data_IF_826302566163
#
_entry.id   IF_826302566163
#
_cell.length_a   1.000
_cell.length_b   1.000
_cell.length_c   1.000
_cell.angle_alpha   90.00
_cell.angle_beta   90.00
_cell.angle_gamma   90.00
#
_symmetry.space_group_name_H-M   'P 1'
#
loop_
_entity.id
_entity.type
_entity.pdbx_description
1 polymer ?
#
# COMPACT_ATOMS: atom_id res chain seq x y z
N UNK A 1 56.05 61.51 43.36
CA UNK A 1 56.23 60.57 43.92
C UNK A 1 56.33 60.57 45.49
N UNK A 2 56.14 59.54 46.19
CA UNK A 2 56.37 59.51 47.73
C UNK A 2 54.90 58.92 47.92
N UNK A 3 55.53 57.87 48.50
CA UNK A 3 54.05 56.39 48.84
C UNK A 3 54.25 57.29 50.61
N UNK A 4 52.75 56.69 50.81
CA UNK A 4 51.72 56.04 52.07
C UNK A 4 50.84 55.47 52.60
N UNK A 5 51.18 53.51 52.79
CA UNK A 5 50.15 53.27 53.17
C UNK A 5 50.29 53.10 54.63
N UNK A 6 49.72 52.82 55.29
CA UNK A 6 49.47 51.57 56.85
C UNK A 6 47.93 50.60 56.52
N UNK A 7 48.35 49.10 56.77
CA UNK A 7 47.60 48.16 57.00
C UNK A 7 46.97 48.82 58.09
N UNK A 8 45.15 48.10 58.57
CA UNK A 8 44.99 47.43 59.59
C UNK A 8 43.67 45.97 58.87
N UNK A 9 43.82 44.79 59.35
CA UNK A 9 43.27 44.05 60.32
C UNK A 9 41.69 43.32 59.44
N UNK A 10 41.58 42.63 59.82
CA UNK A 10 41.82 41.19 59.74
C UNK A 10 40.72 40.41 59.25
N UNK A 11 40.74 39.06 59.17
CA UNK A 11 39.88 37.92 59.04
C UNK A 11 38.22 38.53 58.76
N UNK A 12 37.99 37.74 57.73
CA UNK A 12 36.48 37.52 57.33
C UNK A 12 36.75 35.46 56.31
N UNK A 13 36.04 34.36 57.07
CA UNK A 13 35.97 33.31 56.63
C UNK A 13 34.93 33.09 55.32
N UNK A 14 35.39 32.51 54.20
CA UNK A 14 34.69 30.87 53.57
C UNK A 14 33.54 31.92 52.87
N UNK A 15 33.19 30.84 51.69
CA UNK A 15 33.25 29.61 51.01
C UNK A 15 33.19 29.98 49.23
N UNK A 16 34.07 29.54 48.92
CA UNK A 16 34.54 29.08 47.37
C UNK A 16 32.79 28.04 46.83
N UNK A 17 31.59 28.71 46.88
CA UNK A 17 30.52 27.93 45.87
C UNK A 17 31.24 27.44 44.35
N UNK A 18 31.40 26.45 44.21
CA UNK A 18 31.52 26.16 43.31
C UNK A 18 29.91 25.77 42.83
N UNK A 19 29.61 26.20 41.71
CA UNK A 19 28.50 26.03 41.24
C UNK A 19 28.84 24.82 40.33
N UNK A 20 29.15 23.51 40.39
CA UNK A 20 28.94 22.54 39.51
C UNK A 20 27.92 22.12 38.93
N UNK A 21 27.00 23.02 38.13
CA UNK A 21 26.24 22.99 36.97
C UNK A 21 26.02 21.60 36.47
N UNK A 22 25.77 20.36 37.08
CA UNK A 22 25.03 19.35 36.18
C UNK A 22 24.61 19.75 35.01
N UNK A 23 24.88 19.18 33.63
CA UNK A 23 24.04 19.37 32.93
C UNK A 23 23.65 18.04 32.90
N UNK A 24 22.55 17.96 33.42
CA UNK A 24 21.94 16.70 32.76
C UNK A 24 21.46 16.80 31.56
N UNK A 25 22.12 15.71 30.79
CA UNK A 25 21.54 15.30 29.85
C UNK A 25 20.50 14.94 29.81
N UNK A 26 19.25 15.30 29.25
CA UNK A 26 17.88 14.62 29.15
C UNK A 26 18.12 13.93 27.87
N UNK A 27 18.58 12.70 27.92
CA UNK A 27 18.32 11.67 26.90
C UNK A 27 17.03 11.76 26.34
N UNK A 28 16.61 12.39 25.02
CA UNK A 28 15.96 12.44 24.22
C UNK A 28 16.24 10.74 24.43
N UNK A 29 14.63 10.26 24.74
CA UNK A 29 15.06 9.14 23.82
C UNK A 29 14.05 9.58 22.86
N UNK A 30 14.17 9.61 21.27
CA UNK A 30 13.38 9.51 20.68
C UNK A 30 12.95 8.54 21.05
N UNK A 31 12.35 7.74 21.54
CA UNK A 31 11.25 6.68 21.27
C UNK A 31 11.08 6.73 19.91
N UNK A 32 11.85 5.82 18.95
CA UNK A 32 11.72 5.47 17.15
C UNK A 32 10.12 5.32 17.56
N UNK A 33 9.01 5.86 17.85
CA UNK A 33 7.67 5.31 17.04
C UNK A 33 8.58 4.79 15.28
N UNK A 34 8.46 3.38 15.45
CA UNK A 34 8.07 2.71 14.42
C UNK A 34 6.93 2.62 14.65
N UNK A 35 6.40 3.65 13.74
CA UNK A 35 5.06 3.92 13.69
C UNK A 35 4.53 2.82 12.84
N UNK A 36 3.62 2.04 13.28
CA UNK A 36 2.60 1.23 12.92
C UNK A 36 2.03 1.56 11.96
N UNK A 37 2.88 1.39 10.60
CA UNK A 37 2.79 1.69 9.16
C UNK A 37 0.86 1.29 9.00
N UNK A 38 0.16 1.79 9.09
CA UNK A 38 -1.19 1.69 8.66
C UNK A 38 -1.22 0.29 7.52
N UNK A 39 -1.30 -0.47 7.50
CA UNK A 39 -1.23 -1.38 6.24
C UNK A 39 -2.19 -0.93 5.33
N UNK A 40 -2.44 -0.22 3.99
CA UNK A 40 -3.35 0.21 3.18
C UNK A 40 -3.90 -1.22 2.65
N UNK A 41 -4.96 -0.97 2.22
CA UNK A 41 -5.71 -1.74 1.56
C UNK A 41 -5.63 -1.39 0.04
N UNK A 42 -5.39 -2.11 -0.99
CA UNK A 42 -5.24 -1.42 -2.04
C UNK A 42 -6.07 -2.24 -3.40
N UNK A 43 -6.55 -1.74 -3.94
CA UNK A 43 -7.85 -2.15 -5.11
C UNK A 43 -7.78 -1.64 -6.25
N UNK A 44 -6.44 -2.02 -7.47
CA UNK A 44 -5.86 -0.78 -8.56
C UNK A 44 -7.08 -1.13 -9.29
N UNK A 45 -7.58 -0.13 -9.88
CA UNK A 45 -8.77 -0.08 -11.19
C UNK A 45 -7.95 -0.96 -12.52
N UNK A 46 -8.89 -1.91 -13.02
CA UNK A 46 -8.79 -2.60 -14.26
C UNK A 46 -8.80 -1.27 -15.20
N UNK A 47 -7.85 -1.59 -16.22
CA UNK A 47 -7.80 -0.62 -17.53
C UNK A 47 -7.74 -1.45 -18.58
N UNK A 48 -7.60 -2.98 -18.60
CA UNK A 48 -8.14 -3.71 -19.99
C UNK A 48 -8.45 -5.25 -18.99
N UNK A 49 -9.58 -5.77 -19.69
CA UNK A 49 -10.44 -5.46 -20.53
C UNK A 49 -11.42 -4.76 -20.83
N UNK A 50 -11.80 -3.94 -21.42
CA UNK A 50 -12.58 -2.75 -21.40
C UNK A 50 -14.07 -2.86 -22.76
N UNK A 51 -14.96 -2.43 -22.42
CA UNK A 51 -16.38 -2.42 -23.37
C UNK A 51 -15.76 -2.62 -24.62
N UNK A 52 -15.01 -2.54 -25.17
CA UNK A 52 -14.31 -2.56 -26.33
C UNK A 52 -13.83 -3.83 -26.72
N UNK A 53 -13.40 -4.48 -25.62
CA UNK A 53 -12.61 -6.01 -25.82
C UNK A 53 -13.46 -7.13 -26.25
N UNK A 54 -12.29 -7.72 -26.84
CA UNK A 54 -13.03 -8.89 -27.38
C UNK A 54 -12.05 -10.00 -27.45
N UNK A 55 -12.42 -11.13 -26.68
CA UNK A 55 -11.25 -12.29 -26.20
C UNK A 55 -11.71 -13.62 -27.21
N UNK A 56 -10.44 -14.40 -27.75
CA UNK A 56 -10.79 -15.29 -28.18
C UNK A 56 -10.52 -16.74 -27.50
N UNK A 57 -11.34 -17.75 -27.21
CA UNK A 57 -11.11 -18.70 -26.41
C UNK A 57 -9.97 -19.68 -27.18
N UNK A 58 -8.96 -19.67 -25.81
CA UNK A 58 -7.70 -20.78 -25.73
C UNK A 58 -6.76 -19.33 -26.21
N UNK A 59 -6.54 -18.08 -26.31
CA UNK A 59 -5.72 -17.01 -27.02
C UNK A 59 -5.18 -16.52 -25.66
N UNK A 60 -3.63 -16.12 -25.77
CA UNK A 60 -3.20 -15.62 -24.70
C UNK A 60 -3.69 -14.03 -24.68
N UNK A 61 -4.21 -13.30 -23.45
CA UNK A 61 -4.62 -12.13 -23.41
C UNK A 61 -3.64 -11.42 -22.17
N UNK A 62 -4.47 -10.23 -22.61
CA UNK A 62 -3.46 -9.44 -20.86
C UNK A 62 -4.72 -8.86 -20.25
N UNK A 63 -4.44 -8.95 -19.21
CA UNK A 63 -5.17 -8.23 -18.10
C UNK A 63 -4.59 -7.02 -17.56
N UNK A 64 -4.43 -5.99 -17.66
CA UNK A 64 -4.17 -4.87 -16.59
C UNK A 64 -5.00 -4.03 -16.02
N UNK A 65 -3.60 -3.34 -15.48
CA UNK A 65 -4.55 -2.25 -13.96
C UNK A 65 -3.66 -1.31 -13.68
N UNK A 66 -4.25 -0.39 -13.35
CA UNK A 66 -3.26 0.97 -12.94
C UNK A 66 -2.64 0.63 -11.73
N UNK A 67 -1.08 1.25 -11.52
CA UNK A 67 -0.36 0.70 -10.36
C UNK A 67 0.16 2.36 -9.91
N UNK A 68 -0.30 3.35 -10.33
CA UNK A 68 -0.09 4.70 -10.33
C UNK A 68 -0.74 5.42 -8.49
N UNK A 69 -1.30 4.81 -7.85
CA UNK A 69 -1.71 5.04 -6.92
C UNK A 69 -1.13 4.03 -5.80
N UNK A 70 -0.49 3.28 -6.18
CA UNK A 70 -0.14 2.21 -4.88
C UNK A 70 0.56 2.62 -3.70
N UNK A 71 -0.04 1.88 -2.87
CA UNK A 71 0.37 2.28 -1.02
C UNK A 71 2.13 2.07 -1.09
N UNK A 72 2.52 3.05 -0.01
CA UNK A 72 4.19 3.03 0.00
C UNK A 72 4.10 1.68 0.89
N UNK A 73 2.95 1.27 1.57
CA UNK A 73 2.53 -0.30 2.32
C UNK A 73 1.32 -0.84 2.00
N UNK A 74 1.15 -1.69 1.08
CA UNK A 74 0.33 -2.78 1.02
C UNK A 74 -0.18 -3.54 1.82
N UNK A 75 -1.45 -4.03 2.15
CA UNK A 75 -1.77 -4.68 2.95
C UNK A 75 -1.10 -6.03 2.26
N UNK A 76 -1.51 -6.46 0.89
CA UNK A 76 -0.92 -7.02 0.35
C UNK A 76 -0.82 -6.65 -1.17
N UNK A 77 0.25 -7.13 -1.61
CA UNK A 77 0.12 -7.65 -3.27
C UNK A 77 0.44 -8.56 -4.05
N UNK A 78 -0.52 -9.16 -3.32
CA UNK A 78 -1.27 -10.71 -4.33
C UNK A 78 -2.69 -11.14 -4.23
N UNK A 79 -2.62 -11.19 -5.63
CA UNK A 79 -4.12 -11.50 -6.31
C UNK A 79 -4.79 -12.74 -6.76
N UNK A 80 -5.80 -13.00 -6.58
CA UNK A 80 -6.79 -13.80 -7.82
C UNK A 80 -7.53 -13.23 -9.16
N UNK A 81 -6.86 -13.49 -9.76
CA UNK A 81 -7.94 -13.29 -11.09
C UNK A 81 -8.92 -14.39 -11.47
N UNK A 82 -10.31 -13.54 -11.18
CA UNK A 82 -11.82 -14.13 -11.68
C UNK A 82 -11.90 -14.00 -13.01
N UNK A 83 -12.84 -15.20 -13.53
CA UNK A 83 -13.73 -14.93 -14.80
C UNK A 83 -15.32 -14.64 -14.50
N UNK A 84 -15.87 -13.92 -14.42
CA UNK A 84 -17.43 -13.35 -14.26
C UNK A 84 -18.11 -13.31 -15.11
N UNK A 85 -19.22 -12.79 -15.31
CA UNK A 85 -20.21 -12.33 -16.13
C UNK A 85 -21.69 -11.54 -15.36
N UNK A 86 -21.74 -10.34 -15.56
CA UNK A 86 -23.04 -10.26 -15.56
C UNK A 86 -24.23 -10.41 -15.69
N UNK A 87 -25.13 -10.96 -15.01
CA UNK A 87 -26.77 -11.35 -15.29
C UNK A 87 -27.60 -10.47 -14.88
N UNK A 88 -28.51 -10.54 -16.22
CA UNK A 88 -29.21 -9.14 -15.58
C UNK A 88 -30.65 -9.77 -15.38
N UNK A 89 -30.92 -11.27 -15.70
CA UNK A 89 -31.99 -11.86 -15.62
C UNK A 89 -32.10 -12.54 -14.20
N UNK A 90 -33.25 -12.36 -13.29
CA UNK A 90 -33.02 -12.82 -11.84
C UNK A 90 -32.45 -11.90 -10.77
N UNK A 91 -31.43 -12.70 -10.18
CA UNK A 91 -30.92 -12.36 -8.59
C UNK A 91 -29.88 -11.67 -8.93
N UNK A 92 -29.31 -11.41 -9.67
CA UNK A 92 -28.14 -10.36 -10.81
C UNK A 92 -26.88 -11.13 -10.23
N UNK A 93 -26.27 -9.81 -10.64
CA UNK A 93 -24.76 -10.23 -9.73
C UNK A 93 -23.33 -10.49 -10.65
N UNK A 94 -22.43 -10.76 -10.23
CA UNK A 94 -20.96 -10.98 -11.24
C UNK A 94 -20.83 -12.27 -11.54
N UNK A 95 -21.49 -13.48 -11.24
CA UNK A 95 -21.46 -14.88 -11.12
C UNK A 95 -19.73 -15.34 -11.34
N UNK A 96 -19.10 -14.70 -10.74
CA UNK A 96 -17.67 -15.28 -10.84
C UNK A 96 -17.22 -16.89 -10.55
N UNK A 97 -16.34 -16.83 -11.67
CA UNK A 97 -16.30 -18.88 -11.06
C UNK A 97 -14.96 -18.35 -10.66
N UNK A 98 -15.43 -18.60 -9.31
CA UNK A 98 -14.33 -18.66 -7.90
C UNK A 98 -13.49 -20.12 -7.61
N UNK A 99 -14.00 -21.35 -8.59
CA UNK A 99 -13.31 -22.98 -8.51
C UNK A 99 -12.84 -22.56 -9.46
N UNK A 100 -12.71 -21.99 -10.74
CA UNK A 100 -12.09 -22.20 -11.77
C UNK A 100 -10.93 -20.84 -12.15
N UNK A 101 -9.98 -20.04 -11.23
CA UNK A 101 -9.61 -18.90 -11.43
C UNK A 101 -8.68 -18.90 -12.41
N UNK A 102 -8.99 -17.86 -13.15
CA UNK A 102 -7.77 -17.52 -14.23
C UNK A 102 -6.41 -17.44 -14.31
N UNK A 103 -5.65 -17.32 -12.49
CA UNK A 103 -4.80 -16.48 -12.09
C UNK A 103 -4.53 -16.72 -10.61
N UNK A 104 -3.64 -17.26 -10.18
CA UNK A 104 -3.74 -16.83 -8.89
C UNK A 104 -2.35 -16.34 -8.47
N UNK A 105 -2.24 -15.85 -7.32
CA UNK A 105 -0.78 -15.99 -6.95
C UNK A 105 -0.26 -14.44 -7.65
N UNK A 106 -0.55 -13.35 -7.96
CA UNK A 106 -0.75 -12.56 -8.79
C UNK A 106 -0.22 -11.38 -8.21
N UNK A 107 1.27 -10.71 -8.71
CA UNK A 107 2.00 -9.70 -8.37
C UNK A 107 1.12 -8.19 -8.57
N UNK A 108 0.26 -7.96 -7.90
CA UNK A 108 -0.14 -6.62 -8.12
C UNK A 108 0.57 -5.03 -8.53
N UNK A 109 1.93 -5.28 -8.35
CA UNK A 109 3.05 -4.31 -8.90
C UNK A 109 3.53 -4.26 -9.90
N UNK A 110 3.29 -5.51 -10.76
CA UNK A 110 3.32 -5.90 -11.94
C UNK A 110 2.59 -4.59 -13.15
N UNK A 111 1.16 -4.44 -12.41
CA UNK A 111 0.33 -4.13 -13.53
C UNK A 111 -0.39 -4.77 -14.96
N UNK A 112 -0.20 -6.08 -14.77
CA UNK A 112 -0.52 -6.62 -15.38
C UNK A 112 -0.46 -7.98 -15.97
N UNK A 113 -1.12 -9.18 -15.82
CA UNK A 113 -0.98 -10.64 -15.98
C UNK A 113 -1.35 -11.41 -16.87
N UNK A 114 -0.89 -11.96 -17.94
CA UNK A 114 -1.27 -12.82 -19.13
C UNK A 114 -2.13 -14.08 -18.83
N UNK A 115 -2.76 -13.81 -19.14
CA UNK A 115 -3.48 -15.59 -18.94
C UNK A 115 -4.20 -16.32 -20.73
N UNK A 116 -4.62 -17.13 -20.60
CA UNK A 116 -5.11 -18.31 -21.58
C UNK A 116 -6.53 -17.96 -21.41
N UNK A 117 -7.40 -17.39 -22.50
CA UNK A 117 -8.93 -17.40 -22.30
C UNK A 117 -9.41 -19.15 -21.99
N UNK A 118 -10.77 -19.40 -21.29
CA UNK A 118 -11.19 -20.53 -21.16
C UNK A 118 -11.95 -20.76 -21.84
N UNK A 119 -12.47 -22.23 -22.27
CA UNK A 119 -13.57 -22.42 -23.25
C UNK A 119 -15.40 -22.18 -21.90
N UNK A 120 -15.39 -20.81 -22.64
CA UNK A 120 -16.61 -20.44 -21.98
C UNK A 120 -17.90 -20.29 -23.29
N UNK A 121 -19.02 -20.37 -22.95
CA UNK A 121 -20.31 -19.72 -23.81
C UNK A 121 -20.16 -18.20 -24.44
N UNK A 122 -20.35 -18.14 -25.44
CA UNK A 122 -20.26 -16.60 -26.01
C UNK A 122 -21.12 -15.90 -25.21
N UNK A 123 -20.83 -14.86 -24.95
CA UNK A 123 -21.18 -13.19 -23.96
C UNK A 123 -20.26 -12.16 -24.49
N UNK A 124 -21.52 -11.33 -24.42
CA UNK A 124 -20.82 -9.83 -24.15
C UNK A 124 -20.59 -8.96 -22.83
N UNK A 125 -21.27 -9.74 -22.08
CA UNK A 125 -21.70 -9.29 -20.44
C UNK A 125 -20.16 -10.03 -19.56
N UNK A 126 -19.22 -10.37 -20.12
CA UNK A 126 -18.08 -11.06 -19.45
C UNK A 126 -17.29 -9.74 -18.19
N UNK A 127 -16.91 -10.30 -17.31
CA UNK A 127 -15.81 -9.22 -16.25
C UNK A 127 -14.65 -10.10 -15.77
N UNK A 128 -13.98 -9.47 -15.92
CA UNK A 128 -12.72 -10.11 -14.82
C UNK A 128 -12.47 -9.29 -13.58
N UNK A 129 -12.38 -10.24 -12.49
CA UNK A 129 -12.40 -9.45 -11.28
C UNK A 129 -10.88 -9.53 -10.80
N UNK A 130 -10.12 -8.45 -10.10
CA UNK A 130 -9.66 -8.93 -9.56
C UNK A 130 -9.29 -8.43 -8.34
N UNK A 131 -8.78 -9.87 -7.34
CA UNK A 131 -9.13 -9.81 -5.92
C UNK A 131 -7.91 -10.13 -5.23
N UNK A 132 -7.54 -9.24 -4.23
CA UNK A 132 -6.51 -9.45 -3.12
C UNK A 132 -7.05 -9.03 -1.73
N UNK A 133 -6.82 -8.26 -0.80
CA UNK A 133 -7.37 -7.88 0.27
C UNK A 133 -8.56 -7.03 0.14
N UNK A 134 -8.78 -6.51 -1.81
CA UNK A 134 -9.71 -5.81 -1.55
C UNK A 134 -10.31 -6.51 -3.11
N UNK A 135 -11.02 -6.10 -3.71
CA UNK A 135 -11.66 -6.61 -4.95
C UNK A 135 -11.75 -5.06 -6.01
N UNK A 136 -11.37 -5.49 -7.21
CA UNK A 136 -11.75 -4.39 -8.65
C UNK A 136 -12.32 -5.46 -9.41
N UNK A 137 -13.42 -4.93 -10.55
CA UNK A 137 -13.42 -5.65 -11.35
C UNK A 137 -13.81 -4.61 -12.86
N UNK A 138 -13.74 -5.12 -14.18
CA UNK A 138 -13.57 -4.99 -15.00
C UNK A 138 -14.69 -4.16 -15.63
N UNK A 139 -15.00 -3.07 -16.93
CA UNK A 139 -15.85 -2.90 -17.59
C UNK A 139 -16.26 -4.31 -18.31
N UNK A 140 -17.55 -4.29 -18.70
CA UNK A 140 -18.36 -5.63 -19.68
C UNK A 140 -17.35 -5.93 -20.79
N UNK A 141 -16.72 -6.86 -21.10
CA UNK A 141 -16.87 -7.50 -22.33
C UNK A 141 -17.15 -8.43 -23.49
N UNK A 142 -16.62 -8.84 -24.15
CA UNK A 142 -16.80 -9.76 -25.26
C UNK A 142 -16.07 -11.13 -24.54
N UNK A 143 -16.34 -12.33 -24.36
CA UNK A 143 -15.61 -13.56 -24.97
C UNK A 143 -16.11 -14.09 -26.41
N UNK A 144 -15.48 -14.53 -27.31
CA UNK A 144 -16.43 -14.94 -28.65
C UNK A 144 -15.42 -15.80 -29.34
#
# INVERSE_FOLDING_TARGET
MIFTIPRTTALSLSLLSLYTSTASALGLHTAEYHALSARTVWAPPITAPDAQTVWRVGAQETVRWDTSDAPADPTSTSATIYLGYMNYDGEGGENLDTEHPLATDVDLTKGEYTITVPTVPHRDTYIVALVGDSGNISPEFTIA
#
